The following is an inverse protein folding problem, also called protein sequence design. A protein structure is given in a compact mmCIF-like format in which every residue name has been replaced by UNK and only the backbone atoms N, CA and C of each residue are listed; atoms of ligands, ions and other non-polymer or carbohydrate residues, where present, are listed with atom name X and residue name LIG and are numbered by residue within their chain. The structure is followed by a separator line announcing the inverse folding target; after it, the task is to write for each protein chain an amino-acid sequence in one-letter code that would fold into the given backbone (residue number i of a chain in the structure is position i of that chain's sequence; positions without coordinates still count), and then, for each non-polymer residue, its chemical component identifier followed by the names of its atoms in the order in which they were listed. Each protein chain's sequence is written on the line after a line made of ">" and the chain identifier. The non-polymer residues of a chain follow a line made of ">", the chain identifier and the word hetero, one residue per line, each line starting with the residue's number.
data_IF_842368176158
#
_entry.id   IF_842368176158
#
_cell.length_a   1.000
_cell.length_b   1.000
_cell.length_c   1.000
_cell.angle_alpha   90.00
_cell.angle_beta   90.00
_cell.angle_gamma   90.00
#
_symmetry.space_group_name_H-M   'P 1'
#
loop_
_entity.id
_entity.type
_entity.pdbx_description
1 polymer ?
#
# COMPACT_ATOMS: atom_id res chain seq x y z
N UNK A 1 10.11 8.02 123.90
CA UNK A 1 9.97 6.93 123.33
C UNK A 1 9.61 7.04 121.80
N UNK A 2 10.47 6.41 121.23
CA UNK A 2 10.34 6.32 119.43
C UNK A 2 9.58 4.98 119.12
N UNK A 3 8.30 5.20 118.61
CA UNK A 3 7.64 3.96 118.35
C UNK A 3 7.74 3.54 116.80
N UNK A 4 8.88 2.67 116.40
CA UNK A 4 8.77 1.98 115.12
C UNK A 4 8.29 1.57 114.65
N UNK A 5 7.98 1.82 113.29
CA UNK A 5 6.25 1.78 112.45
C UNK A 5 7.06 0.67 111.83
N UNK A 6 7.17 -0.67 111.79
CA UNK A 6 7.24 -1.90 110.83
C UNK A 6 6.43 -1.71 109.36
N UNK A 7 7.09 -1.34 108.74
CA UNK A 7 6.93 -1.86 107.66
C UNK A 7 6.31 -2.74 106.46
N UNK A 8 5.52 -2.70 106.21
CA UNK A 8 4.56 -4.23 106.08
C UNK A 8 5.07 -5.00 104.47
N UNK A 9 5.73 -5.89 104.80
CA UNK A 9 6.73 -6.24 103.10
C UNK A 9 5.98 -7.11 102.62
N UNK A 10 4.63 -7.51 102.82
CA UNK A 10 4.18 -8.31 101.99
C UNK A 10 3.34 -7.40 101.09
N UNK A 11 3.40 -6.55 101.32
CA UNK A 11 2.45 -5.21 100.10
C UNK A 11 3.37 -4.74 98.88
N UNK A 12 4.43 -5.01 98.99
CA UNK A 12 5.57 -4.66 97.84
C UNK A 12 6.34 -5.79 96.69
N UNK A 13 5.94 -6.92 97.48
CA UNK A 13 6.18 -8.28 96.39
C UNK A 13 4.51 -8.85 95.72
N UNK A 14 3.15 -8.16 96.16
CA UNK A 14 2.24 -8.09 95.16
C UNK A 14 2.46 -7.42 94.00
N UNK A 15 3.00 -6.60 93.82
CA UNK A 15 3.19 -5.16 93.21
C UNK A 15 4.24 -5.62 91.85
N UNK A 16 5.13 -5.78 92.53
CA UNK A 16 6.46 -6.51 91.59
C UNK A 16 6.22 -8.05 90.74
N UNK A 17 4.93 -8.32 91.49
CA UNK A 17 4.84 -9.70 90.05
C UNK A 17 3.46 -9.32 89.41
N UNK A 18 2.67 -8.28 89.76
CA UNK A 18 1.49 -7.29 88.72
C UNK A 18 2.32 -7.13 87.69
N UNK A 19 3.52 -6.06 88.15
CA UNK A 19 4.07 -5.76 86.90
C UNK A 19 4.88 -5.95 85.82
N UNK A 20 5.79 -7.31 86.26
CA UNK A 20 6.26 -8.22 85.57
C UNK A 20 5.03 -9.06 84.92
N UNK A 21 4.12 -9.04 85.49
CA UNK A 21 3.36 -9.86 84.45
C UNK A 21 2.22 -9.13 83.30
N UNK A 22 2.75 -7.56 83.61
CA UNK A 22 2.44 -6.83 82.72
C UNK A 22 3.22 -6.60 81.62
N UNK A 23 4.62 -6.81 81.92
CA UNK A 23 5.31 -6.69 81.25
C UNK A 23 5.68 -7.42 80.14
N UNK A 24 5.11 -9.08 80.48
CA UNK A 24 5.78 -9.85 79.79
C UNK A 24 4.15 -9.81 78.56
N UNK A 25 3.32 -9.22 78.92
CA UNK A 25 1.79 -9.79 78.37
C UNK A 25 2.18 -8.28 76.76
N UNK A 26 3.01 -7.65 77.42
CA UNK A 26 3.58 -6.11 77.15
C UNK A 26 4.84 -6.75 75.26
N UNK A 27 5.37 -7.35 76.14
CA UNK A 27 6.12 -8.11 75.02
C UNK A 27 5.97 -8.94 73.94
N UNK A 28 5.12 -9.68 74.62
CA UNK A 28 3.94 -10.91 73.83
C UNK A 28 3.35 -10.15 72.16
N UNK A 29 2.51 -9.28 72.96
CA UNK A 29 1.44 -8.13 72.01
C UNK A 29 2.22 -7.63 70.65
N UNK A 30 4.13 -6.87 71.57
CA UNK A 30 4.88 -6.85 70.58
C UNK A 30 5.46 -7.23 69.59
N UNK A 31 5.65 -9.08 70.04
CA UNK A 31 5.72 -10.02 69.09
C UNK A 31 5.11 -10.42 68.23
N UNK A 32 3.85 -10.78 68.85
CA UNK A 32 2.34 -10.54 67.62
C UNK A 32 2.21 -9.64 66.25
N UNK A 33 2.04 -7.80 67.09
CA UNK A 33 2.31 -6.85 65.62
C UNK A 33 3.34 -6.63 64.85
N UNK A 34 4.45 -7.25 66.05
CA UNK A 34 5.69 -7.17 64.20
C UNK A 34 5.50 -8.20 63.63
N UNK A 35 5.02 -9.77 63.78
CA UNK A 35 4.77 -10.75 63.07
C UNK A 35 3.66 -10.32 62.23
N UNK A 36 2.61 -9.58 62.36
CA UNK A 36 1.62 -8.87 61.79
C UNK A 36 2.07 -8.06 60.95
N UNK A 37 2.51 -7.19 61.00
CA UNK A 37 3.64 -5.93 60.38
C UNK A 37 4.86 -6.62 59.22
N UNK A 38 4.88 -7.98 59.79
CA UNK A 38 5.97 -8.82 58.51
C UNK A 38 5.00 -9.38 57.87
N UNK A 39 3.87 -9.96 58.01
CA UNK A 39 3.59 -10.32 56.92
C UNK A 39 2.31 -9.50 56.10
N UNK A 40 2.06 -8.59 56.66
CA UNK A 40 1.58 -6.74 55.37
C UNK A 40 2.42 -6.47 54.52
N UNK A 41 4.13 -6.53 54.97
CA UNK A 41 5.13 -5.97 54.43
C UNK A 41 5.68 -7.05 53.02
N UNK A 42 4.51 -8.49 53.59
CA UNK A 42 4.82 -9.27 52.19
C UNK A 42 3.96 -9.41 51.68
N UNK A 43 2.26 -8.86 51.62
CA UNK A 43 1.69 -9.22 51.25
C UNK A 43 1.85 -7.57 50.26
N UNK A 44 2.25 -6.71 50.79
CA UNK A 44 2.37 -5.53 49.64
C UNK A 44 3.11 -6.07 48.68
N UNK A 45 4.54 -6.20 49.56
CA UNK A 45 5.22 -7.06 47.83
C UNK A 45 4.77 -7.19 47.25
N UNK A 46 3.91 -8.58 47.55
CA UNK A 46 3.49 -9.76 46.69
C UNK A 46 2.73 -9.08 45.65
N UNK A 47 1.77 -7.79 45.87
CA UNK A 47 0.68 -7.44 45.39
C UNK A 47 0.75 -6.51 44.42
N UNK A 48 1.86 -5.87 44.56
CA UNK A 48 3.33 -5.03 43.86
C UNK A 48 3.79 -5.36 42.79
N UNK A 49 4.24 -7.16 43.06
CA UNK A 49 4.94 -7.82 41.57
C UNK A 49 3.76 -8.16 41.02
N UNK A 50 2.37 -8.75 41.25
CA UNK A 50 1.68 -8.72 40.65
C UNK A 50 0.85 -7.65 39.75
N UNK A 51 0.77 -6.68 40.13
CA UNK A 51 0.73 -5.44 39.88
C UNK A 51 1.62 -5.06 38.30
N UNK A 52 2.96 -5.45 39.01
CA UNK A 52 3.91 -5.15 38.08
C UNK A 52 3.99 -6.18 36.87
N UNK A 53 3.19 -7.36 37.12
CA UNK A 53 3.26 -8.47 35.92
C UNK A 53 1.55 -8.08 35.30
N UNK A 54 1.09 -7.74 35.65
CA UNK A 54 -0.63 -7.27 34.97
C UNK A 54 -0.48 -6.18 33.82
N UNK A 55 0.71 -4.91 34.17
CA UNK A 55 1.09 -4.01 33.60
C UNK A 55 1.57 -4.44 32.25
N UNK A 56 2.81 -5.41 32.55
CA UNK A 56 3.10 -5.75 31.78
C UNK A 56 2.23 -6.76 30.26
N UNK A 57 1.45 -7.58 30.93
CA UNK A 57 0.78 -8.40 29.98
C UNK A 57 -0.36 -7.35 29.24
N UNK A 58 -0.92 -6.48 29.90
CA UNK A 58 -1.16 -5.23 29.01
C UNK A 58 -1.00 -4.85 27.96
N UNK A 59 0.28 -4.18 28.31
CA UNK A 59 1.29 -3.91 27.18
C UNK A 59 1.80 -4.56 25.97
N UNK A 60 1.94 -5.91 26.35
CA UNK A 60 1.81 -7.09 25.32
C UNK A 60 0.87 -7.46 24.24
N UNK A 61 -0.39 -7.13 25.20
CA UNK A 61 -1.67 -7.62 24.58
C UNK A 61 -1.86 -6.33 23.48
N UNK A 62 -1.16 -5.25 23.96
CA UNK A 62 -1.47 -3.94 23.19
C UNK A 62 -0.61 -4.01 21.97
N UNK A 63 0.67 -4.35 22.36
CA UNK A 63 1.31 -4.69 20.80
C UNK A 63 1.09 -5.87 20.38
N UNK A 64 0.55 -6.68 20.30
CA UNK A 64 -0.46 -7.64 19.78
C UNK A 64 -1.51 -7.21 18.86
N UNK A 65 -2.00 -6.70 19.42
CA UNK A 65 -3.54 -5.96 18.74
C UNK A 65 -2.71 -4.55 17.43
N UNK A 66 -1.76 -4.34 17.81
CA UNK A 66 -0.90 -3.33 16.75
C UNK A 66 -0.93 -4.46 15.65
N UNK A 67 0.39 -5.25 15.75
CA UNK A 67 0.41 -6.32 14.68
C UNK A 67 -0.56 -7.06 14.12
N UNK A 68 -1.81 -7.45 14.69
CA UNK A 68 -2.64 -7.53 14.20
C UNK A 68 -3.19 -6.60 12.85
N UNK A 69 -3.31 -5.28 13.49
CA UNK A 69 -4.18 -4.87 12.49
C UNK A 69 -3.09 -4.21 11.86
N UNK A 70 -1.53 -4.44 11.74
CA UNK A 70 -0.83 -4.01 10.49
C UNK A 70 -0.70 -5.73 9.40
N UNK A 71 -0.35 -6.49 9.91
CA UNK A 71 -1.19 -7.91 9.00
C UNK A 71 -2.73 -7.99 8.41
N UNK A 72 -3.64 -7.13 9.42
CA UNK A 72 -4.83 -7.36 8.57
C UNK A 72 -4.79 -5.95 7.33
N UNK A 73 -4.09 -5.01 7.31
CA UNK A 73 -3.81 -4.04 6.52
C UNK A 73 -2.78 -4.59 5.26
N UNK A 74 -1.73 -5.12 5.78
CA UNK A 74 -0.87 -5.83 4.99
C UNK A 74 -1.53 -6.86 3.93
N UNK A 75 -2.34 -7.85 4.68
CA UNK A 75 -2.88 -8.93 4.11
C UNK A 75 -4.01 -9.19 3.86
N UNK A 76 -5.01 -7.85 4.13
CA UNK A 76 -6.24 -7.94 3.70
C UNK A 76 -6.57 -7.47 2.30
N UNK A 77 -5.92 -6.67 1.55
CA UNK A 77 -5.73 -6.26 0.41
C UNK A 77 -5.81 -7.16 -0.56
N UNK A 78 -6.88 -8.47 -0.76
CA UNK A 78 -6.69 -9.00 -2.08
C UNK A 78 -6.41 -8.56 -3.05
N UNK A 79 -5.22 -9.29 -4.28
CA UNK A 79 -4.80 -8.73 -5.40
C UNK A 79 -6.02 -8.46 -6.49
N UNK A 80 -7.74 -8.85 -6.33
CA UNK A 80 -8.54 -8.91 -6.99
C UNK A 80 -9.32 -7.63 -6.55
N UNK A 81 -9.20 -7.22 -5.18
CA UNK A 81 -10.02 -5.83 -5.30
C UNK A 81 -9.26 -4.60 -5.76
N UNK A 82 -7.94 -4.80 -6.42
CA UNK A 82 -7.32 -3.52 -6.84
C UNK A 82 -7.51 -3.45 -8.54
N UNK A 83 -8.45 -3.74 -8.82
CA UNK A 83 -8.99 -3.63 -10.36
C UNK A 83 -9.24 -2.10 -10.23
N UNK A 84 -7.86 -1.68 -10.58
CA UNK A 84 -8.86 0.15 -10.87
C UNK A 84 -9.06 0.22 -12.03
N UNK A 85 -10.25 1.47 -12.14
CA UNK A 85 -11.11 1.68 -13.49
C UNK A 85 -9.78 2.03 -14.55
N UNK A 86 -8.20 2.64 -13.98
CA UNK A 86 -7.02 2.32 -15.20
C UNK A 86 -6.80 1.23 -15.84
N UNK A 87 -7.00 0.07 -14.78
CA UNK A 87 -6.58 -1.14 -15.52
C UNK A 87 -7.60 -1.85 -16.89
N UNK A 88 -9.18 -1.67 -16.22
CA UNK A 88 -10.36 -1.85 -16.87
C UNK A 88 -10.00 -0.67 -18.48
N UNK A 89 -9.77 0.36 -17.86
CA UNK A 89 -9.31 1.39 -19.30
C UNK A 89 -7.95 0.46 -20.15
N UNK A 90 -7.26 -0.11 -19.21
CA UNK A 90 -6.02 -0.48 -20.67
C UNK A 90 -5.88 -1.73 -20.94
N UNK A 91 -7.35 -2.87 -20.30
CA UNK A 91 -7.58 -3.54 -20.94
C UNK A 91 -8.97 -3.26 -22.09
N UNK A 92 -10.04 -2.33 -22.22
CA UNK A 92 -10.39 -2.09 -22.94
C UNK A 92 -10.10 -1.59 -24.54
N UNK A 93 -8.90 -0.88 -24.14
CA UNK A 93 -7.94 -0.30 -24.96
C UNK A 93 -6.92 -1.62 -25.22
N UNK A 94 -6.43 -2.34 -24.75
CA UNK A 94 -5.70 -3.23 -25.34
C UNK A 94 -6.82 -4.31 -26.34
N UNK A 95 -7.74 -4.91 -25.91
CA UNK A 95 -9.11 -5.36 -26.39
C UNK A 95 -9.74 -4.54 -28.00
N UNK A 96 -9.99 -3.57 -27.88
CA UNK A 96 -9.88 -2.66 -29.04
C UNK A 96 -8.92 -2.71 -30.32
N UNK A 97 -7.81 -2.35 -29.66
CA UNK A 97 -6.46 -2.42 -30.89
C UNK A 97 -6.59 -4.30 -31.29
N UNK A 98 -6.94 -4.60 -30.55
CA UNK A 98 -6.27 -6.26 -31.15
C UNK A 98 -7.57 -6.20 -32.25
N UNK A 99 -8.73 -6.05 -31.70
CA UNK A 99 -10.18 -6.60 -32.69
C UNK A 99 -9.13 -5.80 -34.34
N UNK A 100 -9.25 -4.21 -33.86
CA UNK A 100 -9.58 -3.68 -35.08
C UNK A 100 -7.72 -4.31 -35.75
N UNK A 101 -6.63 -4.73 -35.30
CA UNK A 101 -5.60 -4.96 -35.48
C UNK A 101 -6.17 -6.27 -36.69
N UNK A 102 -6.67 -7.21 -36.05
CA UNK A 102 -7.07 -8.66 -36.51
C UNK A 102 -7.97 -8.30 -37.20
N UNK A 103 -8.70 -7.64 -37.53
CA UNK A 103 -9.92 -7.26 -38.43
C UNK A 103 -9.17 -6.56 -39.61
N UNK A 104 -8.44 -5.53 -39.32
CA UNK A 104 -7.27 -4.61 -40.27
C UNK A 104 -6.55 -5.55 -41.00
N UNK A 105 -5.74 -6.43 -40.31
CA UNK A 105 -5.22 -7.29 -41.02
C UNK A 105 -5.67 -8.42 -42.29
N UNK A 106 -7.23 -8.66 -41.82
CA UNK A 106 -7.29 -9.77 -42.37
C UNK A 106 -8.30 -9.32 -44.13
N UNK A 107 -8.97 -8.06 -43.39
CA UNK A 107 -9.73 -7.01 -44.30
C UNK A 107 -8.89 -5.89 -45.12
N UNK A 108 -7.74 -5.58 -44.37
CA UNK A 108 -7.23 -4.58 -44.80
C UNK A 108 -6.50 -4.61 -46.47
N UNK A 109 -6.18 -6.08 -46.74
CA UNK A 109 -5.65 -6.83 -47.61
C UNK A 109 -6.89 -6.54 -48.93
N UNK A 110 -7.73 -7.01 -48.47
CA UNK A 110 -9.13 -6.50 -49.62
C UNK A 110 -9.39 -5.24 -50.07
N UNK A 111 -9.27 -4.52 -48.93
CA UNK A 111 -9.28 -2.55 -49.04
C UNK A 111 -8.57 -2.26 -49.68
N UNK A 112 -6.84 -2.39 -49.79
CA UNK A 112 -5.90 -1.75 -49.71
C UNK A 112 -5.43 -2.68 -51.65
N UNK A 113 -6.54 -3.32 -52.13
CA UNK A 113 -6.52 -3.71 -53.57
C UNK A 113 -7.24 -2.24 -54.25
N UNK A 114 -8.67 -1.88 -53.62
CA UNK A 114 -9.45 -1.40 -54.02
C UNK A 114 -9.08 0.46 -53.60
N UNK A 115 -8.26 0.55 -53.09
CA UNK A 115 -8.14 1.98 -52.49
C UNK A 115 -7.14 2.54 -53.77
N UNK A 116 -7.18 3.86 -54.12
CA UNK A 116 -5.85 4.23 -55.01
C UNK A 116 -5.19 5.21 -54.19
N UNK A 117 -4.13 5.16 -54.82
CA UNK A 117 -2.84 6.02 -54.14
C UNK A 117 -2.73 7.11 -53.35
N UNK A 118 -3.86 8.27 -53.97
CA UNK A 118 -4.34 9.47 -54.15
C UNK A 118 -5.15 9.46 -52.33
N UNK A 119 -6.01 8.50 -52.05
CA UNK A 119 -6.93 7.40 -51.31
C UNK A 119 -5.83 6.94 -50.16
N UNK A 120 -4.99 6.67 -50.56
CA UNK A 120 -3.78 6.22 -49.30
C UNK A 120 -2.72 7.06 -49.03
N UNK A 121 -2.64 8.16 -49.31
CA UNK A 121 -1.97 9.55 -48.63
C UNK A 121 -3.24 10.31 -48.28
N UNK A 122 -4.25 10.36 -48.21
CA UNK A 122 -5.07 10.98 -47.46
C UNK A 122 -4.90 10.09 -45.94
N UNK A 123 -5.15 8.56 -45.94
CA UNK A 123 -5.00 8.12 -44.71
C UNK A 123 -4.13 7.98 -44.25
N UNK A 124 -2.73 8.34 -44.66
CA UNK A 124 -1.33 9.17 -43.96
C UNK A 124 -1.86 10.37 -43.20
N UNK A 125 -1.99 11.14 -43.87
CA UNK A 125 -2.34 12.31 -43.23
C UNK A 125 -3.29 12.28 -41.97
N UNK A 126 -4.20 11.35 -42.53
CA UNK A 126 -5.43 11.46 -41.49
C UNK A 126 -5.14 10.94 -40.47
N UNK A 127 -4.49 9.76 -40.28
CA UNK A 127 -3.39 9.02 -39.34
C UNK A 127 -2.77 9.51 -38.55
N UNK A 128 -1.62 10.30 -39.38
CA UNK A 128 -0.75 11.68 -38.66
C UNK A 128 -1.55 12.67 -37.71
N UNK A 129 -2.53 13.02 -38.14
CA UNK A 129 -3.68 14.20 -37.55
C UNK A 129 -4.35 13.80 -36.48
N UNK A 130 -4.97 12.13 -36.36
CA UNK A 130 -5.61 11.58 -35.49
C UNK A 130 -4.38 11.26 -34.17
N UNK A 131 -3.23 11.09 -34.60
CA UNK A 131 -1.95 10.93 -33.55
C UNK A 131 -2.08 12.37 -32.88
N UNK A 132 -1.67 13.67 -33.69
CA UNK A 132 -1.72 14.67 -33.08
C UNK A 132 -2.39 14.88 -32.08
N UNK A 133 -3.87 14.60 -32.76
CA UNK A 133 -5.23 15.29 -31.92
C UNK A 133 -5.31 14.03 -30.58
N UNK A 134 -4.90 12.81 -30.65
CA UNK A 134 -4.40 12.22 -29.33
C UNK A 134 -3.61 12.50 -28.72
N UNK A 135 -2.59 13.38 -29.31
CA UNK A 135 -1.31 13.08 -28.20
C UNK A 135 -1.25 14.44 -27.76
N UNK A 136 -2.54 15.49 -28.03
CA UNK A 136 -2.49 17.03 -27.46
C UNK A 136 -3.31 16.99 -26.37
N UNK A 137 -4.58 16.06 -26.46
CA UNK A 137 -5.61 15.92 -25.47
C UNK A 137 -5.23 14.98 -24.40
N UNK A 138 -4.00 14.38 -24.46
CA UNK A 138 -3.48 13.27 -23.62
C UNK A 138 -2.25 13.81 -22.92
N UNK A 139 -1.73 14.38 -23.37
CA UNK A 139 -0.42 14.95 -22.81
C UNK A 139 -0.24 16.74 -22.38
N UNK A 140 -0.70 16.81 -22.69
CA UNK A 140 -0.33 18.70 -22.88
C UNK A 140 -1.98 19.35 -22.48
N UNK A 141 -2.79 19.09 -22.06
CA UNK A 141 -3.94 19.61 -21.37
C UNK A 141 -3.88 20.75 -20.32
N UNK A 142 -2.87 20.11 -19.32
CA UNK A 142 -2.76 20.55 -18.38
C UNK A 142 -0.98 21.39 -17.97
N UNK A 143 -0.37 21.00 -19.03
CA UNK A 143 1.28 21.79 -18.89
C UNK A 143 0.98 23.16 -19.55
N UNK A 144 1.69 24.10 -18.61
CA UNK A 144 1.68 25.89 -18.99
C UNK A 144 2.76 25.87 -19.95
N UNK A 145 3.96 24.82 -19.47
CA UNK A 145 5.24 25.45 -19.66
C UNK A 145 5.20 25.18 -21.60
N UNK A 146 5.71 25.99 -22.31
CA UNK A 146 5.76 26.23 -23.96
C UNK A 146 6.93 26.16 -23.86
N UNK A 147 7.89 25.44 -22.95
CA UNK A 147 8.94 24.85 -23.75
C UNK A 147 8.54 23.22 -24.12
N UNK A 148 7.90 23.14 -23.41
CA UNK A 148 7.52 21.62 -23.72
C UNK A 148 6.71 21.03 -25.12
N UNK A 149 6.00 22.38 -25.84
CA UNK A 149 5.31 22.18 -27.10
C UNK A 149 6.12 21.79 -27.84
N UNK A 150 7.12 22.33 -28.08
CA UNK A 150 8.33 21.90 -28.64
C UNK A 150 8.54 20.48 -29.06
N UNK A 151 8.79 19.97 -28.17
CA UNK A 151 9.09 18.54 -27.72
C UNK A 151 7.95 17.70 -28.13
N UNK A 152 6.57 18.31 -28.50
CA UNK A 152 5.42 17.58 -28.99
C UNK A 152 5.60 17.09 -30.20
N UNK A 153 5.83 17.80 -31.50
CA UNK A 153 6.03 17.56 -32.75
C UNK A 153 7.03 16.37 -33.24
N UNK A 154 8.34 16.48 -32.49
CA UNK A 154 9.32 15.13 -32.29
C UNK A 154 9.22 14.29 -32.08
N UNK A 155 7.63 13.92 -30.75
CA UNK A 155 7.48 12.94 -30.12
C UNK A 155 6.50 12.18 -31.38
N UNK A 156 5.90 13.10 -31.68
CA UNK A 156 4.61 12.62 -32.45
C UNK A 156 5.36 11.47 -33.88
N UNK A 157 6.28 12.59 -34.80
CA UNK A 157 6.90 11.83 -35.55
C UNK A 157 7.87 10.58 -35.53
N UNK A 158 8.43 10.60 -33.89
CA UNK A 158 9.23 9.46 -33.54
C UNK A 158 8.02 8.17 -33.45
N UNK A 159 6.64 8.82 -32.70
CA UNK A 159 5.53 7.72 -32.80
C UNK A 159 5.59 6.72 -33.69
N UNK A 160 5.34 7.87 -35.11
CA UNK A 160 4.68 7.64 -36.42
C UNK A 160 5.58 6.97 -36.92
N UNK A 161 6.93 7.35 -37.36
CA UNK A 161 8.11 6.52 -37.99
C UNK A 161 7.81 4.86 -37.53
N UNK A 162 7.87 5.22 -36.20
CA UNK A 162 7.60 3.57 -35.77
C UNK A 162 6.45 2.56 -35.87
N UNK A 163 5.46 3.19 -36.00
CA UNK A 163 4.26 3.02 -35.88
C UNK A 163 4.49 2.26 -37.99
N UNK A 164 5.44 2.94 -39.03
CA UNK A 164 5.06 2.47 -40.07
C UNK A 164 6.09 1.48 -40.27
N UNK A 165 7.21 1.30 -39.55
CA UNK A 165 8.29 0.51 -39.43
C UNK A 165 7.86 -1.08 -39.35
N UNK A 166 6.90 -0.75 -37.80
CA UNK A 166 6.24 -2.29 -37.44
C UNK A 166 4.92 -2.54 -38.19
N UNK A 167 4.30 -1.41 -38.84
CA UNK A 167 3.39 -1.99 -40.44
C UNK A 167 4.17 -2.83 -41.52
N UNK A 168 5.10 -2.41 -41.63
CA UNK A 168 6.49 -2.81 -42.45
C UNK A 168 6.91 -4.34 -42.38
N UNK A 169 7.28 -4.29 -40.99
CA UNK A 169 7.64 -5.52 -40.38
C UNK A 169 6.29 -6.85 -40.02
N UNK A 170 5.09 -6.30 -40.21
CA UNK A 170 4.23 -7.35 -39.90
C UNK A 170 3.53 -7.79 -41.38
N UNK A 171 3.85 -6.96 -42.26
CA UNK A 171 3.59 -7.10 -43.51
C UNK A 171 4.49 -8.60 -43.97
N UNK A 172 5.69 -8.02 -43.84
CA UNK A 172 7.16 -8.68 -44.16
C UNK A 172 6.49 -10.14 -43.48
N UNK A 173 6.23 -10.37 -42.18
CA UNK A 173 6.03 -11.73 -41.48
C UNK A 173 4.76 -12.71 -42.35
N UNK A 174 4.01 -11.80 -42.89
CA UNK A 174 3.12 -12.32 -43.38
C UNK A 174 3.38 -12.77 -44.59
N UNK A 175 4.60 -12.74 -45.30
CA UNK A 175 4.95 -13.13 -46.51
C UNK A 175 4.05 -12.71 -47.46
N UNK A 176 3.72 -11.34 -47.52
CA UNK A 176 2.68 -10.79 -48.56
C UNK A 176 3.92 -10.24 -50.04
N UNK A 177 4.17 -10.97 -50.74
CA UNK A 177 4.73 -10.88 -51.52
C UNK A 177 4.58 -10.12 -52.68
N UNK A 178 3.97 -8.85 -52.28
CA UNK A 178 2.67 -8.09 -53.72
C UNK A 178 3.95 -6.65 -53.61
N UNK A 179 3.59 -6.32 -55.03
CA UNK A 179 3.97 -4.81 -55.58
C UNK A 179 4.50 -4.06 -54.30
N UNK A 180 5.09 -2.69 -54.73
CA UNK A 180 5.31 -1.91 -53.93
C UNK A 180 4.27 -1.18 -53.85
N UNK A 181 3.38 -0.96 -54.86
CA UNK A 181 2.15 0.11 -54.78
C UNK A 181 1.18 -0.51 -54.06
N UNK A 182 1.23 -2.08 -53.88
CA UNK A 182 0.09 -2.81 -53.07
C UNK A 182 0.66 -2.33 -51.73
N UNK A 183 1.67 -3.04 -51.19
CA UNK A 183 2.31 -2.72 -49.99
C UNK A 183 2.16 -0.97 -49.58
N UNK A 184 2.56 -0.12 -50.28
CA UNK A 184 2.47 1.22 -49.79
C UNK A 184 0.57 1.43 -49.43
N UNK A 185 -0.12 0.86 -50.41
CA UNK A 185 -1.90 1.26 -49.62
C UNK A 185 -1.90 -0.20 -48.63
N UNK A 186 -1.19 -0.94 -48.05
CA UNK A 186 -1.82 -1.62 -47.00
C UNK A 186 -1.13 -1.11 -45.81
N UNK A 187 -0.14 -0.32 -45.90
CA UNK A 187 0.60 0.21 -45.23
C UNK A 187 -0.09 1.57 -44.56
N UNK A 188 -0.63 2.05 -45.61
CA UNK A 188 -1.84 3.36 -45.30
C UNK A 188 -2.74 3.16 -44.23
N UNK A 189 -3.48 2.05 -44.86
CA UNK A 189 -4.85 1.37 -43.73
C UNK A 189 -4.52 1.11 -42.33
N UNK A 190 -3.38 0.28 -42.36
CA UNK A 190 -2.78 -0.33 -41.36
C UNK A 190 -2.56 0.83 -40.11
N UNK A 191 -1.80 1.89 -40.95
CA UNK A 191 -1.01 3.30 -40.03
C UNK A 191 -2.13 3.76 -38.93
N UNK A 192 -3.61 3.92 -39.72
CA UNK A 192 -4.60 4.51 -38.82
C UNK A 192 -4.91 4.16 -37.55
N UNK A 193 -5.23 2.22 -37.28
CA UNK A 193 -5.35 1.98 -36.16
C UNK A 193 -3.96 1.50 -35.37
N UNK A 194 -2.93 1.21 -35.96
CA UNK A 194 -1.79 1.13 -35.76
C UNK A 194 -1.27 2.41 -34.92
N UNK A 195 -1.32 3.61 -35.79
CA UNK A 195 -1.33 5.14 -34.44
C UNK A 195 -2.38 5.77 -33.33
N UNK A 196 -3.03 5.00 -33.60
CA UNK A 196 -4.36 5.10 -32.64
C UNK A 196 -3.98 4.19 -31.25
N UNK A 197 -3.61 3.01 -31.58
CA UNK A 197 -3.03 2.02 -30.77
C UNK A 197 -1.86 2.24 -29.84
N UNK A 198 -0.73 2.91 -30.79
CA UNK A 198 0.55 3.39 -30.27
C UNK A 198 -0.01 5.13 -29.41
N UNK A 199 -0.73 5.66 -29.55
CA UNK A 199 -1.12 6.61 -28.88
C UNK A 199 -1.49 6.30 -27.86
N UNK A 200 -2.26 5.67 -27.78
CA UNK A 200 -3.20 4.59 -26.39
C UNK A 200 -2.16 4.33 -25.53
N UNK A 201 -1.38 3.36 -25.92
CA UNK A 201 -0.21 2.74 -25.13
C UNK A 201 0.99 3.71 -24.30
N UNK A 202 1.04 4.51 -25.40
CA UNK A 202 2.02 6.42 -24.68
C UNK A 202 1.16 6.58 -23.82
N UNK A 203 0.15 6.70 -23.80
CA UNK A 203 -0.76 6.98 -22.96
C UNK A 203 -0.82 6.80 -21.49
N UNK A 204 -1.17 5.00 -21.83
CA UNK A 204 -0.54 4.26 -20.34
C UNK A 204 0.55 4.41 -20.30
N UNK A 205 1.27 4.83 -20.67
CA UNK A 205 2.90 4.63 -20.01
C UNK A 205 3.39 6.03 -19.25
N UNK A 206 2.40 6.89 -19.49
CA UNK A 206 2.92 8.41 -19.37
C UNK A 206 2.51 8.31 -17.27
N UNK A 207 2.38 7.41 -16.27
CA UNK A 207 2.80 7.91 -15.12
C UNK A 207 4.64 7.00 -14.86
#
# INVERSE_FOLDING_TARGET
>A
MVKKRGVNFRRLNSTRKSKKAQIFANSDIKSELDQVLSLEKKQIKEDKKVQFLEKKQLNKLEELRKLESEIKNKVGEHPLRKITYKDIGKSMIGAFVGIVSHYTILEGLHFAGDISILRANSFYLISFFVGLVMLYYTGFRKVKDVRLFAILPIRLFLIYFVVIISCLIALYFFNVHLDWGLVYKQVAVLSLPAMIGACAADLIGGE
#
